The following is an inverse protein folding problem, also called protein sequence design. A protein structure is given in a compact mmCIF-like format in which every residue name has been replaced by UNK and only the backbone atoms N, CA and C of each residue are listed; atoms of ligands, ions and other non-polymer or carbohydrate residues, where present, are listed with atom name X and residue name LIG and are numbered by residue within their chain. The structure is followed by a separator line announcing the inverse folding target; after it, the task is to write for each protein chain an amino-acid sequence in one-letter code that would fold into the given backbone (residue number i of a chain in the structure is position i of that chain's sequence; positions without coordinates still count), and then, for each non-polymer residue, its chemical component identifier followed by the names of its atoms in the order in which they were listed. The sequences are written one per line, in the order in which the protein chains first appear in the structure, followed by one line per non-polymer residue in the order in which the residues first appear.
data_IF_511293319259
#
_entry.id   IF_511293319259
#
_cell.length_a   1.000
_cell.length_b   1.000
_cell.length_c   1.000
_cell.angle_alpha   90.00
_cell.angle_beta   90.00
_cell.angle_gamma   90.00
#
_symmetry.space_group_name_H-M   'P 1'
#
loop_
_entity.id
_entity.type
_entity.pdbx_description
1 polymer ?
#
# COMPACT_ATOMS: atom_id res chain seq x y z
N UNK A 1 -37.77 30.18 30.09
CA UNK A 1 -37.89 28.90 31.33
C UNK A 1 -37.38 28.12 30.64
N UNK A 2 -35.29 28.11 30.42
CA UNK A 2 -35.14 28.07 31.99
C UNK A 2 -33.21 28.59 31.05
N UNK A 3 -32.75 28.83 31.86
CA UNK A 3 -31.20 29.31 32.13
C UNK A 3 -30.14 28.33 31.66
N UNK A 4 -29.14 28.97 30.60
CA UNK A 4 -28.12 28.22 30.93
C UNK A 4 -26.87 29.33 30.75
N UNK A 5 -26.37 29.99 30.78
CA UNK A 5 -25.02 30.58 31.24
C UNK A 5 -24.08 29.84 30.68
N UNK A 6 -23.15 30.24 30.00
CA UNK A 6 -21.78 29.83 30.07
C UNK A 6 -20.74 30.76 30.31
N UNK A 7 -19.66 30.21 31.07
CA UNK A 7 -18.84 30.94 31.93
C UNK A 7 -17.57 31.25 31.40
N UNK A 8 -17.11 32.55 31.53
CA UNK A 8 -15.68 33.28 31.84
C UNK A 8 -14.57 32.70 31.26
N UNK A 9 -13.94 33.00 30.30
CA UNK A 9 -12.80 33.17 29.69
C UNK A 9 -11.88 34.29 30.66
N UNK A 10 -11.06 34.35 31.56
CA UNK A 10 -10.43 35.14 32.35
C UNK A 10 -9.67 35.84 31.52
N UNK A 11 -9.66 37.01 30.90
CA UNK A 11 -8.51 37.89 30.61
C UNK A 11 -7.22 38.15 31.83
N UNK A 12 -6.43 37.38 31.84
CA UNK A 12 -4.94 37.66 32.21
C UNK A 12 -4.02 38.23 31.18
N UNK A 13 -4.27 39.81 31.22
CA UNK A 13 -3.92 40.83 30.67
C UNK A 13 -2.79 41.71 31.46
N UNK A 14 -1.83 41.72 31.55
CA UNK A 14 -0.70 42.34 32.26
C UNK A 14 -0.20 42.36 33.68
N UNK A 15 0.86 42.20 34.10
CA UNK A 15 1.86 42.74 34.56
C UNK A 15 3.36 42.35 34.64
N UNK A 16 3.99 43.44 34.52
CA UNK A 16 5.55 43.33 35.03
C UNK A 16 6.26 42.69 33.63
N UNK A 17 7.18 42.68 32.75
CA UNK A 17 7.71 43.79 32.64
C UNK A 17 9.00 44.70 34.04
N UNK A 18 10.06 43.84 33.69
CA UNK A 18 11.55 44.09 34.06
C UNK A 18 12.20 42.74 34.61
N UNK A 19 14.28 43.06 33.85
CA UNK A 19 14.87 42.33 34.32
C UNK A 19 15.36 41.00 34.09
N UNK A 20 15.68 40.47 33.47
CA UNK A 20 17.12 39.80 33.35
C UNK A 20 17.22 39.83 31.92
N UNK A 21 18.78 41.20 31.81
CA UNK A 21 19.76 40.99 30.70
C UNK A 21 20.87 40.27 31.44
N UNK A 22 21.98 39.36 30.44
CA UNK A 22 23.02 38.62 30.89
C UNK A 22 23.14 36.89 31.26
N UNK A 23 22.46 36.32 30.19
CA UNK A 23 23.49 34.87 30.06
C UNK A 23 23.00 34.59 28.66
N UNK A 24 24.33 35.59 27.53
CA UNK A 24 24.72 34.94 26.68
C UNK A 24 25.65 33.80 26.79
N UNK A 25 25.76 32.90 27.23
CA UNK A 25 26.72 31.64 27.83
C UNK A 25 26.05 30.88 26.46
N UNK A 26 26.71 30.39 25.18
CA UNK A 26 27.12 29.22 24.61
C UNK A 26 25.88 28.36 24.66
N UNK A 27 25.09 28.81 24.10
CA UNK A 27 24.33 27.45 23.15
C UNK A 27 24.99 27.18 21.83
N UNK A 28 25.97 26.26 22.54
CA UNK A 28 27.28 25.74 21.19
C UNK A 28 25.96 24.33 20.30
N UNK A 29 25.28 25.50 19.31
CA UNK A 29 24.39 24.15 18.44
C UNK A 29 25.29 23.49 18.15
N UNK A 30 25.10 21.94 18.50
CA UNK A 30 26.08 21.20 17.98
C UNK A 30 24.72 20.69 16.70
N UNK A 31 25.72 20.60 15.44
CA UNK A 31 25.48 20.46 14.36
C UNK A 31 25.48 19.09 14.27
N UNK A 32 24.59 18.07 13.43
CA UNK A 32 24.46 16.24 13.53
C UNK A 32 24.28 15.42 14.95
N UNK A 33 23.08 15.74 15.50
CA UNK A 33 22.44 14.74 15.80
C UNK A 33 21.80 13.96 14.48
N UNK A 34 22.90 13.29 14.14
CA UNK A 34 23.15 11.78 12.91
C UNK A 34 21.69 11.46 13.30
N UNK A 35 20.60 10.96 12.54
CA UNK A 35 19.66 10.46 12.59
C UNK A 35 19.82 9.04 12.35
N UNK A 36 19.49 8.61 13.33
CA UNK A 36 20.07 7.09 13.55
C UNK A 36 18.47 6.91 12.94
N UNK A 37 18.70 5.54 11.81
CA UNK A 37 17.65 5.05 10.69
C UNK A 37 16.84 4.33 12.05
N UNK A 38 15.42 4.85 11.81
CA UNK A 38 14.06 4.38 12.71
C UNK A 38 13.81 5.87 13.48
N UNK A 39 13.93 6.88 13.16
CA UNK A 39 13.57 8.22 13.47
C UNK A 39 12.17 8.43 13.28
N UNK A 40 11.39 8.05 14.06
CA UNK A 40 9.76 8.43 14.04
C UNK A 40 9.66 10.24 13.93
N UNK A 41 9.11 11.15 12.96
CA UNK A 41 8.82 11.95 12.93
C UNK A 41 7.28 12.34 13.85
N UNK A 42 6.99 12.92 15.25
CA UNK A 42 6.50 12.93 15.17
C UNK A 42 5.42 14.63 14.88
N UNK A 43 4.64 14.65 14.52
CA UNK A 43 3.45 15.93 13.74
C UNK A 43 2.91 16.45 15.03
N UNK A 44 2.89 17.25 15.92
CA UNK A 44 1.82 18.11 16.79
C UNK A 44 1.02 18.84 15.94
N UNK A 45 -0.02 18.26 15.49
CA UNK A 45 -1.39 19.28 15.89
C UNK A 45 -1.99 19.99 16.40
N UNK A 46 -1.92 21.34 16.51
CA UNK A 46 -2.00 22.70 17.29
C UNK A 46 -3.89 22.49 17.48
N UNK A 47 -3.89 22.27 16.52
CA UNK A 47 -5.48 22.27 16.22
C UNK A 47 -5.95 21.05 15.10
N UNK A 48 -6.99 20.66 15.29
CA UNK A 48 -7.70 19.13 14.49
C UNK A 48 -9.35 19.22 14.71
N UNK A 49 -10.01 19.61 13.52
CA UNK A 49 -11.19 19.84 14.32
C UNK A 49 -12.43 19.05 13.19
N UNK A 50 -12.94 18.09 13.45
CA UNK A 50 -13.59 17.17 12.52
C UNK A 50 -14.92 17.47 13.02
N UNK A 51 -16.03 17.88 11.53
CA UNK A 51 -17.02 18.54 11.44
C UNK A 51 -17.82 17.59 10.51
N UNK A 52 -18.86 17.63 10.86
CA UNK A 52 -19.67 16.37 9.92
C UNK A 52 -20.72 17.42 9.39
N UNK A 53 -20.82 17.82 8.11
CA UNK A 53 -22.12 18.81 7.55
C UNK A 53 -22.78 17.62 6.52
N UNK A 54 -24.01 18.08 6.44
CA UNK A 54 -24.95 17.27 5.20
C UNK A 54 -24.19 17.14 4.12
N UNK A 55 -24.14 15.42 3.65
CA UNK A 55 -23.26 14.79 2.71
C UNK A 55 -21.57 15.18 2.66
N UNK A 56 -20.82 15.82 3.55
CA UNK A 56 -19.85 15.72 3.93
C UNK A 56 -19.15 15.96 5.10
N UNK A 57 -17.71 15.22 5.25
CA UNK A 57 -17.14 15.56 6.72
C UNK A 57 -15.67 16.42 6.38
N UNK A 58 -15.54 17.63 7.31
CA UNK A 58 -14.82 18.68 7.40
C UNK A 58 -13.58 18.77 8.31
N UNK A 59 -12.37 18.15 7.81
CA UNK A 59 -11.18 18.79 8.54
C UNK A 59 -10.67 19.38 8.66
N UNK A 60 -10.54 20.23 9.87
CA UNK A 60 -9.62 21.88 9.76
C UNK A 60 -8.39 21.49 10.39
N UNK A 61 -7.02 22.07 10.51
CA UNK A 61 -5.85 21.38 10.59
C UNK A 61 -4.92 22.70 11.18
N UNK A 62 -4.42 22.97 11.67
CA UNK A 62 -3.00 23.07 11.95
C UNK A 62 -2.04 23.05 12.78
N UNK A 63 -1.03 22.70 12.35
CA UNK A 63 0.24 21.68 12.33
C UNK A 63 0.99 22.80 13.01
N UNK A 64 1.98 22.06 13.95
CA UNK A 64 2.43 23.53 14.50
C UNK A 64 4.20 23.40 13.69
N UNK A 65 4.72 25.02 13.91
CA UNK A 65 4.92 25.42 13.08
C UNK A 65 6.38 25.00 12.67
N UNK A 66 6.91 24.46 13.70
CA UNK A 66 8.31 23.55 14.03
C UNK A 66 8.36 21.80 13.31
N UNK A 67 6.98 21.42 13.62
CA UNK A 67 6.85 20.04 12.84
C UNK A 67 6.50 20.37 11.59
N UNK A 68 6.16 21.34 10.96
CA UNK A 68 5.39 21.62 9.20
C UNK A 68 7.32 22.32 9.13
N UNK A 69 7.87 22.69 9.26
CA UNK A 69 9.50 23.04 8.88
C UNK A 69 10.13 21.71 8.79
N UNK A 70 10.22 20.80 9.65
CA UNK A 70 11.04 19.27 9.94
C UNK A 70 9.68 18.98 8.37
N UNK A 71 8.96 18.22 8.28
CA UNK A 71 8.11 18.18 6.38
C UNK A 71 8.64 18.63 5.54
N UNK A 72 8.99 20.12 6.18
CA UNK A 72 9.50 20.53 4.23
C UNK A 72 10.70 20.19 4.14
N UNK A 73 11.53 19.90 5.11
CA UNK A 73 13.15 19.94 4.96
C UNK A 73 13.28 18.46 4.38
N UNK A 74 12.71 17.76 5.33
CA UNK A 74 12.36 15.58 4.61
C UNK A 74 11.86 15.75 3.22
N UNK A 75 11.31 16.69 2.57
CA UNK A 75 10.49 17.05 1.44
C UNK A 75 9.22 16.28 1.50
N UNK A 76 8.33 15.85 2.79
CA UNK A 76 7.57 14.91 2.90
C UNK A 76 6.48 15.74 1.99
N UNK A 77 5.70 15.09 1.59
CA UNK A 77 4.39 15.69 1.29
C UNK A 77 2.95 15.35 2.00
N UNK A 78 2.60 15.59 3.21
CA UNK A 78 1.62 14.62 4.62
C UNK A 78 0.27 14.66 3.35
N UNK A 79 -0.26 13.16 3.88
CA UNK A 79 -1.73 13.43 2.77
C UNK A 79 -2.45 12.89 4.14
N UNK A 80 -3.79 13.07 4.42
CA UNK A 80 -4.50 13.12 5.60
C UNK A 80 -5.71 11.98 5.27
N UNK A 81 -5.40 11.15 4.65
CA UNK A 81 -7.02 9.87 4.75
C UNK A 81 -8.21 9.82 6.09
N UNK A 82 -8.96 9.78 5.54
CA UNK A 82 -10.47 9.79 6.29
C UNK A 82 -10.76 8.52 6.38
N UNK A 83 -11.24 7.45 7.31
CA UNK A 83 -11.25 6.18 7.69
C UNK A 83 -12.60 6.58 8.53
N UNK A 84 -13.89 5.84 7.91
CA UNK A 84 -15.44 5.72 8.67
C UNK A 84 -15.11 3.94 9.29
N UNK A 85 -15.88 4.00 10.29
CA UNK A 85 -16.38 2.88 10.93
C UNK A 85 -16.93 2.23 9.67
N UNK A 86 -17.39 0.99 10.12
CA UNK A 86 -18.51 0.11 9.32
C UNK A 86 -19.11 -0.71 10.61
N UNK A 87 -20.14 -0.50 10.97
CA UNK A 87 -21.08 -1.03 11.83
C UNK A 87 -20.44 -0.82 13.52
N UNK A 88 -20.79 -1.61 14.18
CA UNK A 88 -20.65 -2.02 15.76
C UNK A 88 -19.34 -2.27 16.14
N UNK A 89 -18.74 -3.31 15.24
CA UNK A 89 -17.76 -4.56 15.51
C UNK A 89 -16.22 -3.70 15.01
N UNK A 90 -16.63 -2.53 14.98
CA UNK A 90 -14.81 -1.45 14.71
C UNK A 90 -14.19 -1.80 13.45
N UNK A 91 -14.71 -2.40 12.52
CA UNK A 91 -13.56 -3.02 11.15
C UNK A 91 -14.22 -1.63 9.82
N UNK A 92 -12.88 -0.62 10.36
CA UNK A 92 -12.85 0.38 9.52
C UNK A 92 -12.91 0.06 8.21
N UNK A 93 -14.00 0.26 6.87
CA UNK A 93 -13.67 -0.16 5.38
C UNK A 93 -14.06 0.58 4.83
N UNK A 94 -14.08 2.12 5.30
CA UNK A 94 -14.84 3.47 4.33
C UNK A 94 -13.22 4.16 4.31
N UNK A 95 -12.07 4.13 3.13
CA UNK A 95 -11.40 5.15 3.18
C UNK A 95 -11.82 6.58 2.35
N UNK A 96 -11.87 7.40 2.49
CA UNK A 96 -12.61 8.69 1.83
C UNK A 96 -10.40 9.41 1.45
N UNK A 97 -10.19 8.51 0.34
CA UNK A 97 -8.63 9.19 -0.23
C UNK A 97 -8.87 10.63 0.03
N UNK A 98 -7.89 11.26 0.70
CA UNK A 98 -7.75 12.70 1.21
C UNK A 98 -6.67 13.56 0.79
N UNK A 99 -6.72 14.70 0.68
CA UNK A 99 -6.18 15.29 0.10
C UNK A 99 -4.55 16.24 1.13
N UNK A 100 -3.54 15.71 -0.72
CA UNK A 100 -2.00 16.55 0.05
C UNK A 100 -2.12 17.83 1.35
N UNK A 101 -1.46 17.37 2.22
CA UNK A 101 -1.64 18.99 2.64
C UNK A 101 -0.20 19.54 2.57
N UNK A 102 -0.88 20.78 1.90
CA UNK A 102 0.24 21.74 1.29
C UNK A 102 0.52 22.98 2.01
N UNK A 103 -0.06 22.83 3.21
CA UNK A 103 0.49 24.48 4.09
C UNK A 103 0.36 23.64 5.40
N UNK A 104 0.75 24.64 6.58
CA UNK A 104 0.57 24.27 8.01
C UNK A 104 -0.76 24.47 8.47
N UNK A 105 -1.50 24.56 7.56
CA UNK A 105 -2.67 25.03 8.79
C UNK A 105 -4.18 24.80 7.27
N UNK A 106 -4.91 24.05 7.35
CA UNK A 106 -5.90 23.98 6.31
C UNK A 106 -7.10 23.97 6.40
N UNK A 107 -8.17 23.45 5.67
CA UNK A 107 -9.30 22.83 5.22
C UNK A 107 -9.08 22.04 4.57
N UNK A 108 -9.80 20.38 4.75
CA UNK A 108 -10.18 19.48 3.90
C UNK A 108 -11.57 18.89 3.47
N UNK A 109 -11.99 18.73 2.26
CA UNK A 109 -13.57 18.39 2.88
C UNK A 109 -13.60 16.71 1.81
N UNK A 110 -14.05 15.80 2.60
CA UNK A 110 -14.55 14.70 2.14
C UNK A 110 -15.94 14.62 1.90
N UNK A 111 -16.23 14.51 0.64
CA UNK A 111 -17.23 14.52 0.00
C UNK A 111 -18.31 13.01 0.01
N UNK A 112 -19.56 13.24 0.09
CA UNK A 112 -19.78 11.34 0.27
C UNK A 112 -19.28 11.09 1.32
N UNK A 113 -19.19 11.10 2.00
CA UNK A 113 -18.33 10.74 3.62
C UNK A 113 -19.88 11.06 4.27
N UNK A 114 -20.48 10.24 5.07
CA UNK A 114 -21.49 10.51 5.81
C UNK A 114 -21.47 9.45 6.90
N UNK A 115 -21.54 9.94 8.55
CA UNK A 115 -21.20 9.04 9.63
C UNK A 115 -22.78 8.71 9.71
N UNK A 116 -22.87 7.62 9.95
CA UNK A 116 -23.95 6.91 10.43
C UNK A 116 -24.67 7.81 11.67
N UNK A 117 -25.62 7.88 12.78
CA UNK A 117 -25.74 8.23 13.73
C UNK A 117 -25.44 7.62 14.87
N UNK A 118 -24.82 6.76 15.14
CA UNK A 118 -23.83 6.13 16.12
C UNK A 118 -22.50 6.11 16.36
N UNK A 119 -21.87 6.50 15.03
CA UNK A 119 -20.48 6.47 14.98
C UNK A 119 -20.05 7.67 15.59
N UNK A 120 -19.05 8.17 17.02
CA UNK A 120 -18.37 8.72 17.35
C UNK A 120 -17.39 9.36 17.07
N UNK A 121 -16.77 8.22 16.05
CA UNK A 121 -15.10 8.36 16.09
C UNK A 121 -14.82 7.84 14.51
N UNK A 122 -13.97 8.50 13.72
CA UNK A 122 -12.71 8.25 12.64
C UNK A 122 -11.80 8.35 12.72
N UNK A 123 -11.19 7.47 11.87
CA UNK A 123 -9.71 7.12 11.66
C UNK A 123 -9.09 8.56 10.81
N UNK A 124 -7.56 8.95 11.15
CA UNK A 124 -7.07 9.49 10.29
C UNK A 124 -5.90 8.64 9.91
N UNK A 125 -5.24 8.75 8.62
CA UNK A 125 -4.22 8.57 7.97
C UNK A 125 -3.79 9.01 7.74
N UNK A 126 -2.35 9.22 8.59
CA UNK A 126 -1.57 10.46 7.54
C UNK A 126 -0.29 9.31 6.66
N UNK A 127 -0.20 9.34 5.45
CA UNK A 127 0.91 9.31 4.41
C UNK A 127 1.96 9.57 4.53
N UNK A 128 3.02 9.23 4.82
CA UNK A 128 4.25 9.55 4.24
C UNK A 128 4.77 9.36 3.20
N UNK A 129 6.09 9.67 2.60
CA UNK A 129 6.50 9.14 1.27
C UNK A 129 6.82 7.54 1.01
N UNK A 130 7.13 7.00 1.89
CA UNK A 130 7.19 5.11 2.02
C UNK A 130 6.62 4.70 2.64
N UNK A 131 5.80 4.97 3.42
CA UNK A 131 4.60 4.05 4.64
C UNK A 131 3.56 4.93 4.72
N UNK A 132 2.70 4.15 5.15
CA UNK A 132 1.25 4.94 5.75
C UNK A 132 1.78 4.62 6.97
N UNK A 133 1.49 5.96 8.03
CA UNK A 133 0.99 5.61 9.79
C UNK A 133 -0.57 5.91 10.31
N UNK A 134 -0.66 5.09 10.71
CA UNK A 134 -2.45 4.92 10.75
C UNK A 134 -2.58 5.35 12.36
N UNK A 135 -4.04 6.42 12.29
CA UNK A 135 -4.44 6.62 13.87
C UNK A 135 -5.65 6.47 13.47
N UNK A 136 -5.56 5.27 14.52
CA UNK A 136 -6.77 4.12 14.18
C UNK A 136 -8.22 5.19 14.98
N UNK A 137 -8.61 5.79 16.14
CA UNK A 137 -9.32 6.31 16.59
C UNK A 137 -9.41 7.80 17.10
N UNK A 138 -10.43 8.47 16.53
CA UNK A 138 -10.40 10.03 16.36
C UNK A 138 -11.36 10.47 16.88
N UNK A 139 -11.96 11.47 18.04
CA UNK A 139 -13.58 11.60 18.36
C UNK A 139 -13.65 12.48 17.30
N UNK A 140 -15.16 12.55 16.96
CA UNK A 140 -15.69 13.94 16.15
C UNK A 140 -15.77 14.91 17.04
N UNK A 141 -15.30 16.19 16.92
CA UNK A 141 -15.31 17.62 17.58
C UNK A 141 -13.88 18.12 17.53
N UNK A 142 -13.59 19.12 18.08
CA UNK A 142 -12.02 19.83 18.56
C UNK A 142 -11.26 19.21 19.11
N UNK A 143 -9.90 19.00 18.67
CA UNK A 143 -9.16 17.73 19.29
C UNK A 143 -7.93 19.33 19.49
N UNK A 144 -7.83 19.23 20.63
CA UNK A 144 -6.65 20.34 20.61
C UNK A 144 -5.54 19.26 21.36
N UNK A 145 -3.99 20.01 20.75
CA UNK A 145 -2.90 19.35 20.98
C UNK A 145 -2.54 17.82 20.69
N UNK A 146 -3.43 17.42 20.00
CA UNK A 146 -3.59 15.86 19.28
C UNK A 146 -1.93 15.52 18.34
N UNK A 147 -0.86 14.58 19.35
CA UNK A 147 0.19 14.20 18.73
C UNK A 147 0.40 13.13 18.17
N UNK A 148 0.51 13.05 16.94
CA UNK A 148 1.06 12.13 16.20
C UNK A 148 2.02 11.58 15.52
N UNK A 149 2.39 10.72 15.34
CA UNK A 149 3.96 9.86 15.73
C UNK A 149 3.43 9.86 13.85
N UNK A 150 4.56 9.57 12.57
CA UNK A 150 5.03 9.48 11.95
C UNK A 150 5.91 8.61 11.50
N UNK A 151 6.16 7.37 10.72
CA UNK A 151 7.52 7.24 10.96
C UNK A 151 8.01 7.43 9.12
N UNK A 152 9.33 8.19 9.62
CA UNK A 152 9.92 8.74 8.37
C UNK A 152 11.19 7.64 8.22
N UNK A 153 11.04 7.09 6.92
CA UNK A 153 12.12 5.73 6.25
C UNK A 153 13.35 7.51 5.47
N UNK A 154 14.29 7.89 6.46
CA UNK A 154 15.33 8.28 5.65
C UNK A 154 15.70 7.63 4.66
N UNK A 155 15.69 8.12 3.61
CA UNK A 155 16.28 7.84 2.08
C UNK A 155 17.62 8.03 2.31
N UNK A 156 18.99 7.50 3.16
CA UNK A 156 20.16 7.78 2.69
C UNK A 156 20.61 8.29 1.34
N UNK A 157 20.97 9.25 0.67
CA UNK A 157 21.30 9.26 -0.17
C UNK A 157 22.59 7.96 -0.59
N UNK A 158 22.12 7.25 -1.92
CA UNK A 158 23.13 6.27 -1.63
C UNK A 158 24.42 6.70 -2.04
N UNK A 159 25.15 6.10 -0.99
CA UNK A 159 26.35 6.68 -1.01
C UNK A 159 27.26 6.40 -2.16
N UNK A 160 27.62 7.11 -3.39
CA UNK A 160 28.25 6.51 -4.11
C UNK A 160 28.69 4.37 -4.05
N UNK A 161 28.21 4.20 -4.95
CA UNK A 161 28.68 2.89 -5.28
C UNK A 161 30.06 2.97 -6.60
N UNK A 162 31.04 2.78 -5.13
CA UNK A 162 32.33 2.61 -5.97
C UNK A 162 32.15 1.66 -7.58
N UNK A 163 32.56 2.24 -8.36
CA UNK A 163 31.90 1.26 -9.78
C UNK A 163 32.65 -0.14 -9.58
N UNK A 164 31.88 -0.80 -10.31
CA UNK A 164 32.12 -2.14 -10.19
C UNK A 164 33.76 -2.77 -10.14
N UNK A 165 34.18 -3.19 -9.36
CA UNK A 165 35.45 -3.90 -9.83
C UNK A 165 35.52 -4.75 -10.95
N UNK A 166 36.19 -4.44 -12.00
CA UNK A 166 36.28 -4.87 -13.11
C UNK A 166 36.15 -6.32 -13.01
N UNK A 167 35.09 -6.95 -13.91
CA UNK A 167 35.13 -8.63 -13.51
C UNK A 167 35.75 -9.34 -14.46
N UNK A 168 37.03 -10.11 -13.76
CA UNK A 168 37.60 -10.93 -15.02
C UNK A 168 36.84 -11.34 -16.15
N UNK A 169 37.52 -11.16 -17.24
CA UNK A 169 37.79 -11.72 -18.48
C UNK A 169 36.82 -13.31 -18.53
N UNK A 170 35.69 -13.17 -19.01
CA UNK A 170 35.14 -14.65 -19.19
C UNK A 170 35.99 -15.94 -19.91
N UNK A 171 36.37 -17.01 -19.14
CA UNK A 171 37.36 -17.63 -19.98
C UNK A 171 36.94 -18.30 -21.62
N UNK A 172 37.52 -18.80 -22.47
CA UNK A 172 36.63 -18.79 -23.64
C UNK A 172 36.13 -20.65 -23.46
N UNK A 173 35.10 -20.27 -24.65
CA UNK A 173 33.91 -21.06 -24.63
C UNK A 173 34.98 -22.44 -24.85
N UNK A 174 34.54 -23.80 -24.48
CA UNK A 174 34.88 -24.87 -25.03
C UNK A 174 33.68 -24.77 -26.46
N UNK A 175 34.87 -26.28 -27.30
CA UNK A 175 34.53 -26.30 -28.65
C UNK A 175 33.32 -26.96 -29.04
N UNK A 176 32.47 -26.96 -29.91
CA UNK A 176 31.04 -27.63 -30.32
C UNK A 176 31.41 -29.12 -30.17
N UNK A 177 30.23 -29.64 -29.58
CA UNK A 177 30.45 -31.32 -29.32
C UNK A 177 29.76 -31.95 -30.35
N UNK A 178 29.95 -32.73 -30.80
CA UNK A 178 29.32 -33.32 -32.06
C UNK A 178 27.94 -33.29 -32.42
N UNK A 179 27.00 -33.36 -32.82
CA UNK A 179 25.33 -33.52 -33.34
C UNK A 179 25.30 -34.98 -32.98
N UNK A 180 24.42 -35.70 -32.08
CA UNK A 180 23.77 -36.42 -31.76
C UNK A 180 22.73 -37.27 -32.86
N UNK A 181 22.73 -38.06 -33.27
CA UNK A 181 21.96 -38.53 -34.64
C UNK A 181 20.09 -38.66 -33.72
N UNK A 182 19.53 -38.11 -34.70
CA UNK A 182 17.96 -37.91 -34.46
C UNK A 182 17.41 -39.10 -34.43
N UNK A 183 16.46 -39.37 -33.41
CA UNK A 183 15.58 -40.46 -32.92
C UNK A 183 14.53 -40.43 -33.54
N UNK A 184 13.84 -41.46 -34.56
CA UNK A 184 13.03 -41.83 -35.73
C UNK A 184 11.08 -41.29 -34.85
N UNK A 185 10.42 -41.35 -35.94
CA UNK A 185 9.16 -40.65 -35.48
C UNK A 185 8.04 -41.82 -34.85
N UNK A 186 7.55 -41.80 -33.77
CA UNK A 186 6.51 -41.99 -33.27
C UNK A 186 4.89 -40.92 -33.76
N UNK A 187 4.13 -41.57 -34.23
CA UNK A 187 2.60 -41.59 -34.50
C UNK A 187 1.90 -42.56 -33.34
N UNK A 188 1.13 -41.81 -32.85
CA UNK A 188 -0.44 -41.05 -32.85
C UNK A 188 -0.77 -39.88 -31.74
N UNK A 189 -1.21 -39.52 -32.61
CA UNK A 189 -2.40 -39.11 -33.33
C UNK A 189 -3.62 -39.20 -31.96
N UNK A 190 -4.20 -38.16 -31.29
CA UNK A 190 -5.98 -38.23 -30.97
C UNK A 190 -5.54 -36.51 -30.36
N UNK A 191 -5.25 -35.90 -31.03
CA UNK A 191 -5.88 -33.96 -30.69
C UNK A 191 -7.50 -34.12 -31.55
N UNK A 192 -8.50 -33.85 -30.50
CA UNK A 192 -9.91 -33.48 -31.65
C UNK A 192 -9.89 -32.28 -31.93
N UNK A 193 -10.40 -31.95 -33.53
CA UNK A 193 -10.18 -31.27 -33.60
C UNK A 193 -10.75 -29.92 -33.38
N UNK A 194 -10.01 -28.87 -32.95
CA UNK A 194 -11.09 -27.30 -32.28
C UNK A 194 -12.03 -27.26 -32.87
N UNK A 195 -13.29 -26.67 -32.88
CA UNK A 195 -14.61 -26.46 -33.60
C UNK A 195 -14.13 -25.07 -34.55
N UNK A 196 -14.02 -25.15 -35.76
CA UNK A 196 -14.18 -23.91 -36.28
C UNK A 196 -15.58 -23.40 -36.54
N UNK A 197 -16.12 -22.69 -34.94
CA UNK A 197 -16.74 -22.10 -35.18
C UNK A 197 -17.29 -20.45 -36.87
N UNK A 198 -17.69 -22.10 -37.79
CA UNK A 198 -18.05 -20.88 -38.89
C UNK A 198 -19.69 -20.77 -38.29
N UNK A 199 -20.48 -19.50 -38.35
CA UNK A 199 -21.47 -18.94 -37.72
C UNK A 199 -22.54 -19.54 -38.23
N UNK A 200 -23.51 -19.85 -37.62
CA UNK A 200 -25.20 -19.92 -37.39
C UNK A 200 -25.36 -20.06 -36.14
N UNK A 201 -26.56 -19.18 -35.73
CA UNK A 201 -27.11 -18.41 -34.39
C UNK A 201 -28.40 -20.22 -34.49
N UNK A 202 -28.35 -20.40 -33.51
CA UNK A 202 -29.45 -21.32 -32.90
C UNK A 202 -28.44 -23.19 -32.98
N UNK A 203 -28.15 -23.34 -31.72
CA UNK A 203 -28.05 -24.88 -31.21
C UNK A 203 -27.11 -24.87 -29.94
N UNK A 204 -27.77 -25.55 -29.00
CA UNK A 204 -27.45 -25.39 -27.66
C UNK A 204 -26.05 -26.22 -28.05
N UNK A 205 -24.88 -25.70 -27.44
CA UNK A 205 -23.28 -26.05 -27.28
C UNK A 205 -23.24 -26.00 -25.59
N UNK A 206 -23.33 -27.62 -24.92
CA UNK A 206 -22.86 -27.84 -23.64
C UNK A 206 -20.98 -27.68 -23.31
N UNK A 207 -20.42 -27.27 -24.17
CA UNK A 207 -18.75 -26.94 -24.46
C UNK A 207 -18.87 -25.51 -24.41
N UNK A 208 -18.78 -25.36 -22.66
CA UNK A 208 -18.46 -23.70 -22.25
C UNK A 208 -17.24 -23.33 -22.73
N UNK A 209 -16.79 -22.55 -23.89
CA UNK A 209 -15.92 -21.89 -24.00
C UNK A 209 -14.95 -21.29 -22.59
N UNK A 210 -13.72 -21.98 -22.64
CA UNK A 210 -13.11 -20.95 -21.43
C UNK A 210 -13.85 -19.33 -21.65
N UNK A 211 -14.76 -18.64 -20.20
CA UNK A 211 -14.93 -17.49 -20.15
C UNK A 211 -13.71 -16.83 -19.41
N UNK A 212 -13.24 -16.33 -20.98
CA UNK A 212 -11.61 -14.77 -20.25
C UNK A 212 -12.26 -14.54 -18.75
N UNK A 213 -11.46 -14.34 -17.91
CA UNK A 213 -12.01 -14.48 -16.29
C UNK A 213 -12.16 -12.57 -16.08
N UNK A 214 -13.56 -12.51 -15.85
CA UNK A 214 -14.28 -11.19 -15.74
C UNK A 214 -13.42 -10.16 -15.01
N UNK A 215 -12.69 -9.09 -15.64
CA UNK A 215 -12.50 -8.18 -14.29
C UNK A 215 -13.13 -8.10 -13.16
N UNK A 216 -14.47 -8.47 -13.03
CA UNK A 216 -14.84 -8.85 -11.39
C UNK A 216 -14.44 -10.21 -10.97
N UNK A 217 -14.25 -11.54 -11.47
CA UNK A 217 -13.65 -12.43 -10.95
C UNK A 217 -12.22 -11.97 -10.32
N UNK A 218 -11.49 -11.03 -11.03
CA UNK A 218 -10.24 -10.93 -10.97
C UNK A 218 -10.51 -10.52 -9.55
N UNK A 219 -10.90 -9.64 -9.04
CA UNK A 219 -11.34 -8.52 -8.44
C UNK A 219 -11.77 -9.44 -7.08
N UNK A 220 -12.99 -10.63 -7.33
CA UNK A 220 -12.98 -11.67 -6.35
C UNK A 220 -11.74 -12.25 -5.72
N UNK A 221 -11.06 -12.87 -6.62
CA UNK A 221 -9.77 -13.04 -6.54
C UNK A 221 -9.29 -12.73 -5.57
N UNK A 222 -8.49 -11.37 -6.04
CA UNK A 222 -7.71 -10.47 -5.56
C UNK A 222 -8.44 -10.59 -3.92
N UNK A 223 -9.55 -9.79 -3.55
CA UNK A 223 -10.00 -10.02 -2.68
C UNK A 223 -9.44 -11.15 -1.28
N UNK A 224 -10.14 -11.99 -2.09
CA UNK A 224 -10.55 -13.30 -1.19
C UNK A 224 -8.73 -13.76 -0.56
N UNK A 225 -7.56 -13.09 -1.64
CA UNK A 225 -6.36 -13.45 -1.35
C UNK A 225 -5.20 -12.74 -0.67
N UNK A 226 -6.04 -11.78 -0.13
CA UNK A 226 -5.24 -10.46 0.47
C UNK A 226 -5.95 -9.80 1.62
N UNK A 227 -5.26 -9.18 3.15
CA UNK A 227 -5.59 -8.97 3.70
C UNK A 227 -5.48 -7.37 3.66
N UNK A 228 -4.84 -6.75 3.22
CA UNK A 228 -4.47 -5.29 3.16
C UNK A 228 -4.75 -4.60 1.53
N UNK A 229 -5.39 -3.54 1.39
CA UNK A 229 -6.33 -2.87 0.63
C UNK A 229 -4.38 -2.53 0.06
N UNK A 230 -3.30 -2.18 0.03
CA UNK A 230 -2.08 -2.27 -0.85
C UNK A 230 -1.82 -3.37 -1.10
N UNK A 231 -1.80 -4.25 -0.73
CA UNK A 231 -1.79 -5.71 -1.41
C UNK A 231 -2.89 -6.23 -2.42
N UNK A 232 -4.03 -6.28 -1.93
CA UNK A 232 -5.21 -6.09 -2.98
C UNK A 232 -4.68 -5.12 -4.33
N UNK A 233 -4.14 -4.10 -4.31
CA UNK A 233 -4.12 -2.68 -5.25
C UNK A 233 -3.35 -3.56 -6.41
N UNK A 234 -1.82 -4.15 -5.68
CA UNK A 234 -0.86 -4.85 -5.82
C UNK A 234 -0.91 -6.61 -6.69
N UNK A 235 -1.92 -7.20 -6.45
CA UNK A 235 -2.67 -8.06 -6.62
C UNK A 235 -3.29 -7.61 -8.27
N UNK A 236 -4.48 -6.68 -8.11
CA UNK A 236 -4.62 -6.28 -9.29
C UNK A 236 -4.15 -5.61 -10.46
N UNK A 237 -3.38 -5.15 -10.17
CA UNK A 237 -2.26 -4.42 -10.91
C UNK A 237 -1.07 -6.08 -11.88
N UNK A 238 -1.23 -6.43 -10.68
CA UNK A 238 0.18 -7.69 -11.08
C UNK A 238 -1.17 -9.02 -12.14
N UNK A 239 -2.35 -9.12 -11.64
CA UNK A 239 -2.74 -10.05 -12.06
C UNK A 239 -3.56 -9.82 -13.16
N UNK A 240 -3.78 -8.72 -13.58
CA UNK A 240 -3.83 -7.75 -15.01
C UNK A 240 -2.69 -8.05 -16.14
N UNK A 241 -1.89 -8.51 -15.64
CA UNK A 241 -0.40 -8.63 -16.60
C UNK A 241 -0.42 -10.58 -16.68
N UNK A 242 -1.48 -10.75 -16.17
CA UNK A 242 -2.19 -12.80 -16.65
C UNK A 242 -2.45 -12.54 -17.74
N UNK A 243 -2.37 -13.66 -18.55
CA UNK A 243 -2.96 -13.67 -19.31
C UNK A 243 -4.98 -13.85 -18.92
N UNK A 244 -5.23 -13.40 -20.07
CA UNK A 244 -7.18 -13.35 -19.02
C UNK A 244 -7.90 -14.61 -18.69
N UNK A 245 -7.13 -15.54 -19.27
CA UNK A 245 -7.88 -17.03 -18.87
C UNK A 245 -7.25 -17.71 -17.66
N UNK A 246 -6.34 -17.14 -17.38
CA UNK A 246 -5.10 -17.94 -16.34
C UNK A 246 -5.01 -17.07 -15.22
N UNK A 247 -5.75 -15.77 -15.11
CA UNK A 247 -5.31 -14.65 -14.03
C UNK A 247 -5.97 -15.44 -13.08
N UNK A 248 -6.89 -15.70 -12.36
CA UNK A 248 -7.82 -15.87 -11.65
C UNK A 248 -7.24 -17.56 -11.02
N UNK A 249 -7.07 -18.72 -11.50
CA UNK A 249 -6.42 -19.59 -11.31
C UNK A 249 -5.21 -19.57 -10.70
N UNK A 250 -4.38 -18.65 -11.10
CA UNK A 250 -3.01 -18.24 -10.67
C UNK A 250 -2.79 -17.52 -9.34
N UNK A 251 -3.35 -16.41 -9.30
CA UNK A 251 -4.25 -15.67 -8.04
C UNK A 251 -4.45 -16.30 -7.34
N UNK A 252 -5.35 -17.15 -7.27
CA UNK A 252 -5.74 -18.49 -6.50
C UNK A 252 -4.64 -19.25 -5.67
N UNK A 253 -3.87 -19.59 -7.00
CA UNK A 253 -2.67 -20.96 -6.41
C UNK A 253 -1.53 -19.99 -5.47
N UNK A 254 -1.36 -18.73 -6.17
CA UNK A 254 -0.25 -17.65 -5.26
C UNK A 254 -1.13 -17.44 -3.57
N UNK A 255 -2.04 -17.10 -3.71
CA UNK A 255 -2.84 -17.07 -2.55
C UNK A 255 -2.99 -17.93 -1.30
N UNK A 256 -2.88 -19.13 -1.94
CA UNK A 256 -3.17 -20.31 -1.07
C UNK A 256 -1.58 -20.80 -0.58
N UNK A 257 -0.73 -20.47 -1.36
CA UNK A 257 0.71 -20.39 -0.71
C UNK A 257 1.48 -19.71 -0.26
N UNK A 258 1.14 -18.03 -0.17
CA UNK A 258 1.98 -17.02 0.41
C UNK A 258 0.90 -16.60 1.86
N UNK A 259 1.59 -16.68 3.09
CA UNK A 259 1.27 -16.50 4.21
C UNK A 259 1.29 -14.42 4.35
N UNK A 260 2.15 -13.66 3.28
CA UNK A 260 2.32 -12.34 3.29
C UNK A 260 1.80 -12.09 1.79
N UNK A 261 1.11 -10.62 1.62
CA UNK A 261 1.19 -9.90 0.41
C UNK A 261 2.57 -10.31 -0.10
N UNK A 262 3.06 -9.70 0.68
CA UNK A 262 4.44 -9.74 -0.35
C UNK A 262 4.78 -10.60 -1.15
N UNK A 263 4.55 -11.57 -0.01
CA UNK A 263 5.21 -12.93 -1.36
C UNK A 263 4.19 -13.60 -1.74
N UNK A 264 2.76 -12.89 -2.19
CA UNK A 264 1.78 -13.38 -3.03
C UNK A 264 2.03 -12.49 -3.94
N UNK A 265 2.44 -11.05 -3.81
CA UNK A 265 2.63 -10.12 -5.20
C UNK A 265 4.00 -10.73 -5.60
N UNK A 266 5.24 -11.42 -4.78
CA UNK A 266 6.36 -11.69 -5.77
C UNK A 266 5.81 -13.45 -6.75
N UNK A 267 5.49 -14.14 -6.23
CA UNK A 267 4.27 -15.27 -6.74
C UNK A 267 4.07 -14.82 -8.36
N UNK A 268 3.24 -13.91 -8.35
CA UNK A 268 2.71 -13.32 -9.43
C UNK A 268 3.34 -12.58 -10.24
N UNK A 269 4.39 -12.04 -10.10
CA UNK A 269 5.73 -11.09 -10.37
C UNK A 269 6.39 -12.51 -11.64
N UNK A 270 6.76 -13.68 -10.68
CA UNK A 270 7.02 -14.79 -11.82
C UNK A 270 6.43 -15.49 -12.23
N UNK A 271 4.93 -15.16 -11.49
CA UNK A 271 4.22 -16.24 -12.85
C UNK A 271 3.80 -15.47 -13.86
N UNK A 272 3.50 -13.98 -13.89
CA UNK A 272 3.73 -12.99 -15.33
C UNK A 272 5.00 -13.51 -16.23
N UNK A 273 5.80 -14.29 -15.96
CA UNK A 273 7.07 -14.28 -16.57
C UNK A 273 7.21 -16.07 -17.18
N UNK A 274 6.17 -16.50 -17.17
CA UNK A 274 6.02 -18.25 -17.23
C UNK A 274 5.60 -17.85 -18.67
N UNK A 275 5.82 -18.87 -19.80
CA UNK A 275 5.51 -19.36 -20.71
C UNK A 275 4.01 -20.06 -21.20
N UNK A 276 3.90 -21.39 -20.24
CA UNK A 276 2.97 -21.74 -19.75
C UNK A 276 2.24 -21.40 -18.46
N UNK A 277 0.97 -22.21 -18.12
CA UNK A 277 0.38 -21.82 -17.65
C UNK A 277 0.64 -22.13 -16.20
N UNK A 278 0.81 -20.89 -15.53
CA UNK A 278 1.29 -21.26 -14.04
C UNK A 278 1.01 -21.39 -13.13
N UNK A 279 -0.84 -21.64 -12.93
CA UNK A 279 -1.09 -22.13 -12.03
C UNK A 279 -1.27 -23.56 -11.07
N UNK A 280 -0.83 -24.44 -12.36
CA UNK A 280 -0.43 -25.65 -12.00
C UNK A 280 1.22 -25.98 -11.19
N UNK A 281 1.72 -24.98 -11.41
CA UNK A 281 3.35 -25.30 -11.51
C UNK A 281 3.54 -23.97 -9.84
N UNK A 282 2.86 -23.11 -10.00
CA UNK A 282 2.80 -22.49 -8.25
C UNK A 282 2.27 -23.68 -7.19
N UNK A 283 0.94 -24.34 -7.66
CA UNK A 283 0.68 -25.40 -6.97
C UNK A 283 1.37 -26.35 -6.77
N UNK A 284 2.00 -26.85 -7.94
CA UNK A 284 3.61 -27.85 -7.45
C UNK A 284 4.14 -27.51 -6.26
N UNK A 285 4.65 -26.24 -7.14
CA UNK A 285 5.68 -25.70 -6.15
C UNK A 285 5.24 -25.30 -4.42
N UNK A 286 3.79 -25.10 -4.41
CA UNK A 286 3.99 -24.53 -3.47
C UNK A 286 3.20 -25.63 -2.24
N UNK A 287 3.22 -27.06 -3.20
CA UNK A 287 2.83 -28.11 -1.98
C UNK A 287 4.42 -28.90 -1.68
N UNK A 288 5.22 -28.65 -2.65
CA UNK A 288 6.55 -29.39 -2.28
C UNK A 288 7.43 -28.66 -1.44
N UNK A 289 6.91 -27.37 -0.98
CA UNK A 289 7.87 -26.38 -0.34
C UNK A 289 7.31 -25.93 0.91
N UNK A 290 7.85 -25.81 2.09
CA UNK A 290 7.17 -25.14 2.80
C UNK A 290 7.55 -23.67 3.46
N UNK A 291 8.56 -22.90 3.15
CA UNK A 291 8.84 -21.58 2.33
C UNK A 291 8.33 -20.70 1.06
N UNK A 292 7.70 -19.54 1.49
CA UNK A 292 7.76 -19.28 0.11
C UNK A 292 8.94 -18.51 -0.67
N UNK A 293 9.90 -18.40 0.15
CA UNK A 293 11.39 -18.42 -0.53
C UNK A 293 11.60 -19.70 -1.53
N UNK A 294 11.53 -20.62 -0.82
CA UNK A 294 11.87 -22.17 -1.90
C UNK A 294 10.82 -22.37 -2.88
N UNK A 295 9.59 -21.70 -2.54
CA UNK A 295 8.60 -21.88 -3.81
C UNK A 295 8.91 -20.91 -4.83
N UNK A 296 9.52 -19.73 -4.50
CA UNK A 296 9.69 -18.93 -5.57
C UNK A 296 10.67 -19.15 -6.64
N UNK A 297 12.11 -19.75 -6.06
CA UNK A 297 12.67 -20.64 -5.97
C UNK A 297 12.52 -21.85 -7.22
N UNK A 298 12.01 -22.54 -6.71
CA UNK A 298 10.99 -23.91 -7.64
C UNK A 298 10.51 -22.81 -8.57
N UNK A 299 9.58 -22.49 -8.41
CA UNK A 299 9.00 -21.26 -9.83
C UNK A 299 9.59 -20.91 -10.93
N UNK A 300 10.90 -20.18 -10.48
CA UNK A 300 11.68 -19.62 -11.49
C UNK A 300 12.72 -20.84 -12.13
N UNK A 301 12.94 -21.95 -11.50
CA UNK A 301 13.28 -23.05 -12.12
C UNK A 301 12.69 -23.69 -13.28
N UNK A 302 11.68 -23.61 -13.22
CA UNK A 302 10.18 -24.12 -13.85
C UNK A 302 9.75 -22.95 -15.14
N UNK A 303 10.27 -22.06 -14.61
CA UNK A 303 9.76 -20.72 -15.83
C UNK A 303 10.79 -21.15 -17.44
#
# INVERSE_FOLDING_TARGET
MICATFQRCPRVALFAAMMFAFAAASFASSPDAQARPGTHLEITFERLTITQEPGQIVVDYVIRADDWRRLQRAELAPRLDLFLARGSHGNHEVRHSGQSVQRAQGRLVYRGASVHHHQDTVGLQLLGAHKATRIDRISFGELCGSKIAVAIAHRRPRADRSPPKARPAPAPAPAPRAARPRRGPRIDEHSPPAPACTGRADVDCPIACPQSASRTDMIRACQANTRFASDFDACLVRGQRLASHQAVSTINACGQHSAFGSDMTRCLDIATGMRHNPAPVVQACGEATRFASDMHACMVTSS
#
